data_IF_105126763802
#
_entry.id   IF_105126763802
#
_cell.length_a   1.000
_cell.length_b   1.000
_cell.length_c   1.000
_cell.angle_alpha   90.00
_cell.angle_beta   90.00
_cell.angle_gamma   90.00
#
_symmetry.space_group_name_H-M   'P 1'
#
loop_
_entity.id
_entity.type
_entity.pdbx_description
1 polymer ?
#
# COMPACT_ATOMS: atom_id res chain seq x y z
N UNK A 1 -12.08 10.99 -14.29
CA UNK A 1 -11.43 11.89 -13.44
C UNK A 1 -9.89 10.94 -12.86
N UNK A 2 -9.16 11.53 -12.01
CA UNK A 2 -8.17 11.15 -11.48
C UNK A 2 -7.73 10.81 -10.23
N UNK A 3 -7.83 9.97 -9.45
CA UNK A 3 -7.27 9.66 -8.06
C UNK A 3 -5.94 9.27 -7.57
N UNK A 4 -5.79 10.18 -6.68
CA UNK A 4 -4.22 9.60 -5.96
C UNK A 4 -4.39 8.88 -4.97
N UNK A 5 -3.40 7.90 -4.81
CA UNK A 5 -3.17 6.75 -3.53
C UNK A 5 -1.97 6.68 -3.29
N UNK A 6 -2.12 6.92 -1.70
CA UNK A 6 -0.29 6.90 -1.13
C UNK A 6 -1.14 6.07 -0.17
N UNK A 7 0.03 4.82 0.24
CA UNK A 7 0.27 3.78 0.98
C UNK A 7 1.59 3.82 1.72
N UNK A 8 1.92 2.84 2.79
CA UNK A 8 2.78 3.53 3.79
C UNK A 8 3.54 1.67 4.86
N UNK A 9 3.96 1.63 5.36
CA UNK A 9 4.15 0.80 6.44
C UNK A 9 4.74 1.26 7.69
N UNK A 10 4.97 0.77 8.62
CA UNK A 10 5.35 1.23 9.93
C UNK A 10 6.82 0.41 10.34
N UNK A 11 7.18 1.53 10.04
CA UNK A 11 8.86 0.96 10.79
C UNK A 11 9.30 0.60 11.97
N UNK A 12 9.90 -0.88 12.59
CA UNK A 12 10.20 -1.08 13.93
C UNK A 12 11.79 -1.31 13.45
N UNK A 13 12.56 -1.74 14.98
CA UNK A 13 13.44 -2.12 14.98
C UNK A 13 14.05 -3.46 14.10
N UNK A 14 13.08 -4.58 14.11
CA UNK A 14 13.80 -5.48 13.71
C UNK A 14 12.71 -5.86 12.01
N UNK A 15 12.20 -4.83 11.23
CA UNK A 15 11.91 -4.36 9.72
C UNK A 15 12.48 -5.14 9.26
N UNK A 16 11.84 -5.55 8.37
CA UNK A 16 12.17 -6.18 6.56
C UNK A 16 12.24 -5.19 5.84
N UNK A 17 13.03 -4.73 5.21
CA UNK A 17 12.30 -3.51 4.52
C UNK A 17 11.90 -4.52 2.94
N UNK A 18 11.92 -5.63 2.34
CA UNK A 18 10.85 -6.01 1.50
C UNK A 18 9.77 -6.56 1.86
N UNK A 19 9.51 -7.07 3.25
CA UNK A 19 8.05 -7.58 3.81
C UNK A 19 7.40 -5.76 4.20
N UNK A 20 8.27 -4.71 4.31
CA UNK A 20 7.53 -3.74 4.02
C UNK A 20 7.25 -2.67 3.40
N UNK A 21 8.03 -3.39 2.16
CA UNK A 21 7.87 -2.58 0.84
C UNK A 21 6.40 -3.72 0.17
N UNK A 22 6.30 -4.63 0.73
CA UNK A 22 5.09 -5.69 0.37
C UNK A 22 4.00 -5.22 0.45
N UNK A 23 4.38 -4.93 2.37
CA UNK A 23 2.70 -3.92 2.79
C UNK A 23 2.36 -3.14 2.32
N UNK A 24 3.17 -1.94 1.99
CA UNK A 24 2.56 -0.69 1.56
C UNK A 24 2.24 -1.11 0.08
N UNK A 25 2.44 -2.18 -0.63
CA UNK A 25 2.08 -2.51 -2.06
C UNK A 25 0.45 -3.14 -2.19
N UNK A 26 0.47 -4.12 -0.85
CA UNK A 26 -0.87 -4.32 -0.23
C UNK A 26 -2.10 -3.77 -0.22
N UNK A 27 -1.73 -2.67 0.44
CA UNK A 27 -2.41 -1.69 1.16
C UNK A 27 -2.81 -1.13 -0.34
N UNK A 28 -1.97 -0.29 -1.18
CA UNK A 28 -2.17 0.71 -2.07
C UNK A 28 -3.26 -0.01 -3.02
N UNK A 29 -2.58 -1.48 -3.23
CA UNK A 29 -3.65 -2.20 -3.69
C UNK A 29 -5.21 -2.48 -3.65
N UNK A 30 -5.46 -2.85 -2.86
CA UNK A 30 -7.03 -2.78 -1.91
C UNK A 30 -7.88 -1.89 -2.56
N UNK A 31 -6.60 -0.34 -2.13
CA UNK A 31 -7.71 1.26 -2.59
C UNK A 31 -8.04 0.97 -3.96
N UNK A 32 -6.99 0.51 -4.94
CA UNK A 32 -7.12 0.46 -6.19
C UNK A 32 -7.91 -0.04 -6.78
N UNK A 33 -8.55 -1.65 -6.42
CA UNK A 33 -9.34 -2.68 -6.92
C UNK A 33 -10.98 -1.92 -6.36
N UNK A 34 -10.65 -1.44 -5.65
CA UNK A 34 -11.89 -0.39 -4.94
C UNK A 34 -12.05 0.28 -5.80
N UNK A 35 -11.53 1.18 -6.47
CA UNK A 35 -12.01 2.18 -7.44
C UNK A 35 -11.94 1.86 -8.77
N UNK A 36 -11.41 0.70 -9.25
CA UNK A 36 -11.91 -0.49 -10.32
C UNK A 36 -13.36 -0.53 -10.67
N UNK A 37 -14.02 -0.75 -9.14
CA UNK A 37 -15.51 -1.67 -9.37
C UNK A 37 -16.38 -0.10 -8.94
N UNK A 38 -15.58 0.82 -9.50
CA UNK A 38 -17.00 1.80 -9.36
C UNK A 38 -17.29 2.22 -10.81
#
# INVERSE_FOLDING_TARGET
GFAYVQAGAGIVADSDPEKEYYESLKKAEALIRTLERL
#
